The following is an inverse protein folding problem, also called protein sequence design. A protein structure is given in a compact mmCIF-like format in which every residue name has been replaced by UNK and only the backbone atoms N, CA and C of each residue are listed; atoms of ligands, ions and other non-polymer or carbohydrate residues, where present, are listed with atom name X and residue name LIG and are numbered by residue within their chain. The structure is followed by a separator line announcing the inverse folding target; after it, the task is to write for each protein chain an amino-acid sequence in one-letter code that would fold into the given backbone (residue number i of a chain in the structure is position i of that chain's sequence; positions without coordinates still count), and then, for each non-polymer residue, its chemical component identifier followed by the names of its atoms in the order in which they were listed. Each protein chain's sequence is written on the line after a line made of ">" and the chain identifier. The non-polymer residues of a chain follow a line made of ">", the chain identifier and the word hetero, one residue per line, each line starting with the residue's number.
data_IF_621520911637
#
_entry.id   IF_621520911637
#
_cell.length_a   1.000
_cell.length_b   1.000
_cell.length_c   1.000
_cell.angle_alpha   90.00
_cell.angle_beta   90.00
_cell.angle_gamma   90.00
#
_symmetry.space_group_name_H-M   'P 1'
#
loop_
_entity.id
_entity.type
_entity.pdbx_description
1 polymer ?
#
# COMPACT_ATOMS: atom_id res chain seq x y z
N UNK A 1 0.46 8.69 8.87
CA UNK A 1 -1.08 8.41 9.11
C UNK A 1 -1.27 9.44 9.70
N UNK A 2 -2.57 10.28 9.53
CA UNK A 2 -3.54 10.98 9.98
C UNK A 2 -4.29 10.66 11.38
N UNK A 3 -3.90 9.55 12.12
CA UNK A 3 -4.93 9.66 13.37
C UNK A 3 -5.46 10.62 14.23
N UNK A 4 -6.64 11.11 14.63
CA UNK A 4 -6.90 11.53 15.41
C UNK A 4 -6.46 12.79 16.42
N UNK A 5 -4.83 12.01 16.66
CA UNK A 5 -4.35 12.90 17.61
C UNK A 5 -2.54 13.21 16.79
N UNK A 6 -2.66 12.87 15.80
CA UNK A 6 -1.46 13.42 15.07
C UNK A 6 -0.78 14.94 15.29
N UNK A 7 -1.60 15.67 15.03
CA UNK A 7 -1.47 17.18 15.22
C UNK A 7 -0.82 17.26 16.41
N UNK A 8 -1.10 16.66 17.32
CA UNK A 8 -0.29 17.35 19.03
C UNK A 8 1.14 16.24 18.88
N UNK A 9 1.25 15.37 18.01
CA UNK A 9 2.02 14.17 17.85
C UNK A 9 3.35 14.87 17.20
N UNK A 10 2.91 15.26 16.14
CA UNK A 10 3.70 15.11 15.01
C UNK A 10 3.62 17.05 14.60
N UNK A 11 3.05 17.28 14.82
CA UNK A 11 2.98 18.62 14.06
C UNK A 11 2.04 18.87 13.19
N UNK A 12 1.85 20.25 11.74
CA UNK A 12 0.60 20.03 11.13
C UNK A 12 0.67 18.85 9.89
N UNK A 13 -0.18 18.40 9.87
CA UNK A 13 -0.70 16.85 9.04
C UNK A 13 -0.13 17.56 7.36
N UNK A 14 0.53 16.59 6.95
CA UNK A 14 1.24 16.57 5.54
C UNK A 14 0.28 15.96 4.87
N UNK A 15 -0.36 17.14 3.90
CA UNK A 15 -0.78 16.53 2.95
C UNK A 15 -0.76 17.22 1.42
N UNK A 16 -0.78 16.58 0.48
CA UNK A 16 0.23 17.51 -1.12
C UNK A 16 -1.15 17.21 -1.73
N UNK A 17 -1.24 18.38 -2.52
CA UNK A 17 -1.60 18.90 -3.28
C UNK A 17 -1.17 17.90 -4.88
N UNK A 18 -2.15 17.72 -5.79
CA UNK A 18 -1.79 16.75 -7.10
C UNK A 18 -0.55 17.44 -8.01
N UNK A 19 -0.39 19.00 -8.02
CA UNK A 19 0.70 19.42 -8.53
C UNK A 19 1.71 19.68 -7.46
N UNK A 20 1.83 19.41 -6.81
CA UNK A 20 3.03 19.39 -5.78
C UNK A 20 3.45 17.64 -6.09
N UNK A 21 2.60 17.10 -6.42
CA UNK A 21 3.23 15.44 -6.34
C UNK A 21 4.04 14.89 -7.48
N UNK A 22 2.78 16.10 -8.31
CA UNK A 22 3.76 15.76 -9.92
C UNK A 22 4.97 16.92 -10.15
N UNK A 23 4.97 17.49 -9.21
CA UNK A 23 6.01 18.40 -9.39
C UNK A 23 7.22 17.33 -8.49
N UNK A 24 6.80 16.85 -7.54
CA UNK A 24 7.85 16.40 -6.84
C UNK A 24 8.57 14.92 -7.94
N UNK A 25 7.67 14.37 -8.54
CA UNK A 25 8.25 13.31 -9.51
C UNK A 25 8.87 13.82 -10.51
N UNK A 26 8.66 15.09 -10.85
CA UNK A 26 9.77 15.29 -11.37
C UNK A 26 11.08 15.81 -11.44
N UNK A 27 11.12 16.09 -10.17
CA UNK A 27 11.88 16.36 -9.33
C UNK A 27 13.53 14.77 -9.45
N UNK A 28 12.39 13.81 -8.91
CA UNK A 28 12.90 12.36 -9.14
C UNK A 28 13.35 12.17 -10.64
N UNK A 29 12.46 12.43 -11.18
CA UNK A 29 12.62 11.83 -13.01
C UNK A 29 14.05 13.10 -13.22
N UNK A 30 13.84 13.78 -13.33
CA UNK A 30 15.28 14.98 -13.78
C UNK A 30 16.52 14.47 -12.67
N UNK A 31 16.33 13.60 -11.72
CA UNK A 31 17.70 12.98 -11.22
C UNK A 31 18.30 11.57 -11.77
N UNK A 32 16.84 11.21 -12.70
CA UNK A 32 17.32 9.88 -13.18
C UNK A 32 16.60 8.88 -12.11
N UNK A 33 15.65 9.10 -11.49
CA UNK A 33 14.54 8.24 -11.31
C UNK A 33 13.98 7.09 -12.25
N UNK A 34 13.53 6.16 -12.06
CA UNK A 34 13.23 4.61 -13.10
C UNK A 34 11.64 4.52 -12.27
N UNK A 35 11.55 4.98 -10.54
CA UNK A 35 10.50 4.57 -10.12
C UNK A 35 10.48 5.77 -8.83
N UNK A 36 8.70 5.73 -8.49
CA UNK A 36 8.53 6.30 -7.91
C UNK A 36 7.66 5.84 -6.56
N UNK A 37 8.30 6.08 -5.13
CA UNK A 37 7.24 5.20 -4.50
C UNK A 37 6.35 6.35 -3.50
N UNK A 38 4.89 5.84 -3.49
CA UNK A 38 3.92 6.64 -2.83
C UNK A 38 2.98 6.30 -1.71
N UNK A 39 3.09 6.69 -0.22
CA UNK A 39 1.98 6.32 0.50
C UNK A 39 1.31 7.24 1.13
N UNK A 40 0.40 7.26 1.27
CA UNK A 40 -0.63 8.41 2.08
C UNK A 40 -1.19 8.23 2.98
N UNK A 41 -1.59 6.87 3.38
CA UNK A 41 -2.50 6.57 4.44
C UNK A 41 -3.56 6.87 4.16
N UNK A 42 -4.68 6.10 4.61
CA UNK A 42 -6.18 6.65 5.00
C UNK A 42 -6.42 8.12 5.45
N UNK A 43 -7.18 8.92 4.66
CA UNK A 43 -7.80 10.06 5.31
C UNK A 43 -8.94 9.88 5.12
N UNK A 44 -10.07 10.68 6.02
CA UNK A 44 -11.53 10.80 5.59
C UNK A 44 -11.82 11.46 4.89
N UNK A 45 -11.25 12.50 4.00
CA UNK A 45 -11.37 12.98 2.79
C UNK A 45 -11.10 12.16 1.37
N UNK A 46 -10.34 11.24 1.64
CA UNK A 46 -9.64 10.65 0.64
C UNK A 46 -10.57 9.58 0.27
N UNK A 47 -11.12 8.87 -1.21
CA UNK A 47 -11.71 8.32 -2.00
C UNK A 47 -11.03 7.38 -2.98
N UNK A 48 -11.57 6.48 -3.20
CA UNK A 48 -10.74 5.61 -4.61
C UNK A 48 -10.54 6.90 -5.24
N UNK A 49 -11.43 7.51 -5.73
CA UNK A 49 -10.90 8.98 -6.77
C UNK A 49 -9.53 9.27 -6.44
N UNK A 50 -9.31 9.63 -5.66
CA UNK A 50 -7.75 10.09 -5.08
C UNK A 50 -6.84 9.42 -5.39
N UNK A 51 -7.07 7.90 -5.14
CA UNK A 51 -5.39 7.67 -5.14
C UNK A 51 -5.98 7.41 -7.09
N UNK A 52 -6.90 7.26 -7.61
CA UNK A 52 -6.39 7.21 -9.22
C UNK A 52 -6.32 8.39 -10.35
N UNK A 53 -6.37 9.67 -9.23
CA UNK A 53 -6.10 10.80 -10.05
C UNK A 53 -4.32 10.68 -9.66
N UNK A 54 -3.91 10.49 -8.81
CA UNK A 54 -2.96 10.67 -8.42
C UNK A 54 -2.13 9.51 -9.21
N UNK A 55 -2.58 8.41 -9.50
CA UNK A 55 -1.82 7.88 -10.83
C UNK A 55 -1.90 8.36 -11.76
N UNK A 56 -3.17 8.47 -12.51
CA UNK A 56 -2.62 9.11 -13.50
C UNK A 56 -2.80 10.13 -14.00
N UNK A 57 -2.20 11.38 -13.16
CA UNK A 57 -1.23 12.63 -13.02
C UNK A 57 0.15 12.28 -13.35
N UNK A 58 0.74 11.54 -12.42
CA UNK A 58 1.42 11.17 -13.02
C UNK A 58 2.14 10.39 -13.99
N UNK A 59 1.36 9.32 -14.44
CA UNK A 59 1.59 8.47 -16.01
C UNK A 59 0.80 9.52 -16.94
N UNK A 60 0.46 10.33 -16.73
CA UNK A 60 0.30 11.18 -17.92
C UNK A 60 1.89 12.09 -18.35
N UNK A 61 2.14 12.69 -16.65
CA UNK A 61 3.48 13.36 -17.32
C UNK A 61 4.54 12.94 -17.36
N UNK A 62 4.31 11.80 -16.95
CA UNK A 62 5.80 10.81 -16.88
C UNK A 62 5.70 9.18 -17.03
N UNK A 63 5.10 9.09 -18.61
CA UNK A 63 4.92 7.22 -18.70
C UNK A 63 5.59 6.47 -18.85
N UNK A 64 7.14 6.42 -18.34
CA UNK A 64 8.30 6.28 -18.31
C UNK A 64 8.41 5.51 -17.04
N UNK A 65 7.71 6.02 -15.69
CA UNK A 65 8.04 5.72 -14.42
C UNK A 65 7.20 5.17 -13.92
N UNK A 66 8.11 4.21 -13.15
CA UNK A 66 7.51 3.42 -12.71
C UNK A 66 7.01 4.07 -11.22
N UNK A 67 4.85 3.31 -11.00
CA UNK A 67 4.52 3.91 -10.34
C UNK A 67 4.40 2.49 -8.77
N UNK A 68 5.08 2.48 -7.83
CA UNK A 68 5.09 1.57 -6.63
C UNK A 68 4.22 2.31 -5.24
N UNK A 69 3.30 1.87 -5.64
CA UNK A 69 2.09 2.86 -4.77
C UNK A 69 0.88 2.22 -4.41
N UNK A 70 0.30 2.47 -2.85
CA UNK A 70 -0.94 1.91 -2.31
C UNK A 70 -0.87 0.44 -1.57
N UNK A 71 -0.71 0.58 -0.13
CA UNK A 71 -1.03 -0.49 0.36
C UNK A 71 -1.68 -1.63 0.61
N UNK A 72 -2.31 -2.40 1.00
CA UNK A 72 -3.55 -3.20 0.82
C UNK A 72 -4.48 -2.44 1.95
N UNK A 73 -4.48 -1.30 2.54
CA UNK A 73 -5.14 -1.04 3.48
C UNK A 73 -5.57 0.24 2.58
N UNK A 74 -4.88 0.97 2.29
CA UNK A 74 -5.45 2.29 1.03
C UNK A 74 -6.15 1.76 -0.43
N UNK A 75 -5.90 0.36 -0.64
CA UNK A 75 -6.51 -0.30 -1.26
C UNK A 75 -8.03 -0.35 -1.38
N UNK A 76 -8.17 -1.36 -0.34
CA UNK A 76 -9.00 -1.48 0.43
C UNK A 76 -10.39 -0.75 1.00
N UNK A 77 -9.70 0.48 1.32
CA UNK A 77 -10.44 1.89 1.72
C UNK A 77 -10.80 2.43 0.93
N UNK A 78 -9.98 2.29 -0.85
CA UNK A 78 -10.40 3.17 -1.92
C UNK A 78 -11.48 2.54 -2.69
N UNK A 79 -11.12 0.77 -2.55
CA UNK A 79 -12.46 0.23 -3.04
C UNK A 79 -13.67 0.63 -2.43
N UNK A 80 -13.34 0.35 -1.22
CA UNK A 80 -14.83 0.78 -0.61
C UNK A 80 -15.61 2.13 -0.80
N UNK A 81 -14.70 2.99 -0.46
CA UNK A 81 -15.85 4.50 -0.74
C UNK A 81 -16.15 4.69 -2.14
N UNK A 82 -15.97 3.54 -3.15
CA UNK A 82 -16.32 3.81 -4.75
C UNK A 82 -17.62 3.30 -4.65
N UNK A 83 -17.82 2.05 -3.72
CA UNK A 83 -18.71 1.22 -3.89
C UNK A 83 -18.16 -0.15 -4.64
N UNK A 84 -17.11 -0.19 -4.97
CA UNK A 84 -16.33 -1.23 -6.15
C UNK A 84 -15.69 -2.70 -4.87
N UNK A 85 -15.51 -3.96 -6.03
CA UNK A 85 -15.02 -4.97 -5.22
C UNK A 85 -13.34 -4.43 -5.32
N UNK A 86 -12.28 -4.94 -4.03
CA UNK A 86 -11.05 -4.57 -4.53
C UNK A 86 -10.49 -4.99 -6.04
N UNK A 87 -11.14 -6.34 -6.92
CA UNK A 87 -10.27 -6.82 -7.92
C UNK A 87 -10.77 -5.10 -9.07
N UNK A 88 -12.34 -4.88 -8.57
CA UNK A 88 -13.23 -3.89 -9.93
C UNK A 88 -11.99 -2.36 -9.51
N UNK A 89 -11.32 -2.47 -8.54
CA UNK A 89 -10.88 -1.20 -7.81
C UNK A 89 -9.67 -1.14 -8.36
N UNK A 90 -9.00 -1.98 -8.11
CA UNK A 90 -7.16 -2.67 -8.94
C UNK A 90 -6.92 -2.62 -10.03
N UNK A 91 -8.10 -2.88 -10.87
CA UNK A 91 -8.23 -2.93 -12.70
C UNK A 91 -8.08 -1.63 -12.82
N UNK A 92 -9.02 -0.22 -12.10
CA UNK A 92 -8.91 0.82 -12.51
C UNK A 92 -7.52 1.54 -12.39
N UNK A 93 -6.83 1.10 -10.92
CA UNK A 93 -5.40 1.99 -10.55
C UNK A 93 -4.80 1.68 -12.04
N UNK A 94 -4.52 -0.26 -12.40
CA UNK A 94 -3.75 -0.48 -13.70
C UNK A 94 -3.99 0.36 -14.56
N UNK A 95 -5.28 0.85 -14.65
CA UNK A 95 -5.78 1.54 -15.80
C UNK A 95 -5.16 3.17 -15.85
N UNK A 96 -4.90 3.21 -14.74
CA UNK A 96 -4.43 4.32 -14.07
C UNK A 96 -3.00 4.71 -14.47
N UNK A 97 -2.12 3.46 -14.41
CA UNK A 97 -0.90 4.02 -14.65
C UNK A 97 -0.09 3.17 -13.19
N UNK A 98 -1.11 2.72 -12.16
CA UNK A 98 -0.22 2.06 -11.05
C UNK A 98 0.61 0.80 -11.69
N UNK A 99 1.73 0.67 -11.17
CA UNK A 99 2.99 -0.31 -11.61
C UNK A 99 2.45 -1.86 -10.65
N UNK A 100 3.39 -1.02 -9.10
CA UNK A 100 3.20 -2.50 -8.42
C UNK A 100 2.78 -1.82 -7.09
N UNK A 101 2.26 -2.54 -6.35
CA UNK A 101 2.48 -2.17 -5.09
C UNK A 101 2.59 -2.90 -3.75
N UNK A 102 2.88 -2.01 -2.63
CA UNK A 102 3.86 -2.28 -1.65
C UNK A 102 2.90 -3.30 -0.75
N UNK A 103 4.36 -3.92 -0.08
CA UNK A 103 3.53 -5.13 1.05
C UNK A 103 3.36 -4.02 2.86
N UNK A 104 3.45 -2.73 2.46
CA UNK A 104 3.29 -2.20 4.30
C UNK A 104 2.09 -1.93 4.74
N UNK A 105 1.57 -1.55 5.72
CA UNK A 105 0.45 -1.99 6.60
C UNK A 105 0.42 -3.67 7.13
N UNK A 106 1.52 -4.30 6.55
CA UNK A 106 1.54 -6.01 7.31
C UNK A 106 1.86 -5.56 8.31
N UNK A 107 2.85 -5.02 9.10
CA UNK A 107 3.11 -4.90 10.21
C UNK A 107 3.39 -6.43 10.30
N UNK A 108 3.22 -7.26 11.49
CA UNK A 108 2.90 -8.82 11.52
C UNK A 108 1.62 -9.07 11.21
N UNK A 109 1.61 -10.12 10.59
CA UNK A 109 1.06 -10.71 9.77
C UNK A 109 0.47 -12.01 10.98
N UNK A 110 -0.20 -11.65 12.20
CA UNK A 110 -0.75 -12.11 13.26
C UNK A 110 -1.59 -11.81 13.97
N UNK A 111 -3.08 -11.95 14.25
CA UNK A 111 -3.80 -10.97 14.86
C UNK A 111 -3.81 -11.09 16.32
N UNK A 112 -3.28 -11.86 16.98
CA UNK A 112 -2.72 -11.21 18.51
C UNK A 112 -1.93 -10.39 18.42
N UNK A 113 -0.92 -9.94 17.74
CA UNK A 113 0.14 -9.46 17.38
C UNK A 113 -0.94 -7.71 17.33
N UNK A 114 -1.21 -7.91 15.79
CA UNK A 114 -2.04 -6.59 15.48
C UNK A 114 -2.99 -6.15 15.87
N UNK A 115 -3.97 -6.93 16.75
CA UNK A 115 -4.93 -6.06 17.59
C UNK A 115 -4.55 -5.37 18.73
N UNK A 116 -3.03 -5.19 19.38
CA UNK A 116 -2.77 -4.74 20.03
C UNK A 116 -1.70 -3.37 19.22
N UNK A 117 -1.00 -3.58 18.63
CA UNK A 117 -0.51 -2.64 17.64
C UNK A 117 -0.92 -1.60 16.49
N UNK A 118 -1.87 -2.49 15.72
CA UNK A 118 -2.49 -1.43 14.72
C UNK A 118 -3.82 -2.16 14.74
N UNK A 119 -4.69 -1.87 15.64
CA UNK A 119 -6.27 -2.34 15.92
C UNK A 119 -7.18 -1.91 14.64
N UNK A 120 -6.76 -0.90 14.34
CA UNK A 120 -7.67 -0.27 13.43
C UNK A 120 -7.20 -0.37 11.89
N UNK A 121 -5.94 -1.10 11.52
CA UNK A 121 -5.90 -2.18 10.13
C UNK A 121 -6.46 -2.90 9.90
N UNK A 122 -6.38 -3.62 8.79
CA UNK A 122 -6.41 -4.56 8.24
C UNK A 122 -6.52 -5.82 8.81
N UNK A 123 -7.51 -6.57 9.18
CA UNK A 123 -6.69 -8.12 10.00
C UNK A 123 -6.06 -8.69 8.75
N UNK A 124 -5.00 -10.07 9.49
CA UNK A 124 -4.00 -10.83 8.70
C UNK A 124 -4.86 -11.66 7.42
N UNK A 125 -6.21 -11.90 7.57
CA UNK A 125 -7.14 -12.31 6.60
C UNK A 125 -7.58 -11.43 5.31
N UNK A 126 -7.94 -10.71 5.58
CA UNK A 126 -8.26 -8.90 4.71
C UNK A 126 -6.61 -8.33 3.79
N UNK A 127 -5.50 -8.52 4.46
CA UNK A 127 -4.33 -8.11 3.98
C UNK A 127 -3.96 -8.94 2.86
N UNK A 128 -4.06 -10.55 3.34
CA UNK A 128 -3.66 -11.51 2.35
C UNK A 128 -4.62 -11.54 1.23
N UNK A 129 -5.98 -11.52 1.39
CA UNK A 129 -7.07 -11.37 0.50
C UNK A 129 -6.33 -10.24 -0.50
N UNK A 130 -6.09 -8.67 -0.22
CA UNK A 130 -5.92 -7.78 -0.58
C UNK A 130 -4.52 -7.95 -2.09
N UNK A 131 -3.49 -8.85 -1.25
CA UNK A 131 -2.54 -9.38 -1.89
C UNK A 131 -3.11 -10.17 -3.21
N UNK A 132 -4.11 -11.17 -2.55
CA UNK A 132 -4.18 -12.32 -3.78
C UNK A 132 -5.10 -11.43 -5.01
N UNK A 133 -5.59 -10.64 -4.40
CA UNK A 133 -6.63 -10.10 -5.73
C UNK A 133 -5.97 -9.25 -6.53
N UNK A 134 -4.78 -8.37 -6.01
CA UNK A 134 -3.72 -7.94 -6.47
C UNK A 134 -3.11 -8.63 -7.62
N UNK A 135 -2.61 -10.11 -7.01
CA UNK A 135 -1.70 -10.85 -7.91
C UNK A 135 -2.79 -11.26 -9.11
N UNK A 136 -3.58 -11.61 -8.41
CA UNK A 136 -4.80 -12.41 -10.02
C UNK A 136 -5.55 -11.21 -10.70
N UNK A 137 -5.32 -9.84 -10.66
CA UNK A 137 -5.32 -8.66 -11.54
C UNK A 137 -4.35 -8.89 -12.56
N UNK A 138 -2.87 -9.41 -12.32
CA UNK A 138 -1.62 -9.16 -12.42
C UNK A 138 -0.53 -8.42 -11.83
N UNK A 139 -0.89 -7.74 -10.85
CA UNK A 139 0.28 -6.95 -10.46
C UNK A 139 1.43 -7.98 -9.77
N UNK A 140 2.18 -7.77 -9.46
CA UNK A 140 3.50 -7.47 -8.71
C UNK A 140 3.42 -6.92 -7.30
N UNK A 141 4.00 -7.12 -6.54
CA UNK A 141 3.54 -6.40 -5.29
C UNK A 141 5.13 -7.41 -4.25
N UNK A 142 5.31 -6.44 -3.14
CA UNK A 142 5.81 -6.54 -2.15
C UNK A 142 5.89 -7.12 -1.01
N UNK A 143 6.67 -7.96 -0.24
CA UNK A 143 5.78 -8.21 1.17
C UNK A 143 7.11 -8.00 2.39
N UNK A 144 6.27 -6.88 3.17
CA UNK A 144 7.21 -6.07 4.58
C UNK A 144 6.80 -7.31 5.47
N UNK A 145 7.49 -7.55 6.92
CA UNK A 145 7.48 -7.29 8.51
C UNK A 145 8.06 -6.47 9.16
N UNK A 146 7.50 -5.83 9.97
CA UNK A 146 7.85 -4.82 11.12
C UNK A 146 8.35 -5.57 12.16
N UNK A 147 9.48 -5.70 12.94
CA UNK A 147 9.54 -6.66 14.11
C UNK A 147 10.47 -5.83 14.67
N UNK A 148 10.32 -6.10 16.19
CA UNK A 148 10.82 -5.72 17.13
C UNK A 148 9.98 -5.04 18.08
N UNK A 149 8.86 -5.14 18.14
CA UNK A 149 7.92 -4.92 19.77
C UNK A 149 7.48 -5.81 20.37
N UNK A 150 5.86 -6.94 20.08
CA UNK A 150 5.55 -7.76 20.86
C UNK A 150 5.35 -8.79 20.36
N UNK A 151 5.78 -8.66 19.34
CA UNK A 151 5.99 -10.65 18.51
C UNK A 151 6.87 -11.25 19.25
N UNK A 152 6.83 -12.35 19.77
CA UNK A 152 7.01 -13.62 19.99
C UNK A 152 7.97 -14.44 18.42
N UNK A 153 9.06 -15.38 18.39
CA UNK A 153 9.17 -15.76 17.79
C UNK A 153 8.52 -16.67 16.60
N UNK A 154 7.29 -17.38 17.34
CA UNK A 154 6.63 -17.78 16.57
C UNK A 154 5.19 -17.00 15.51
N UNK A 155 5.26 -15.79 15.99
CA UNK A 155 4.26 -14.84 15.43
C UNK A 155 4.86 -14.22 13.96
N UNK A 156 6.05 -14.20 14.13
CA UNK A 156 7.47 -13.93 12.99
C UNK A 156 7.30 -15.21 11.51
N UNK A 157 7.50 -16.53 12.74
CA UNK A 157 7.87 -17.88 11.68
C UNK A 157 5.78 -17.62 11.11
N UNK A 158 4.88 -17.64 11.99
CA UNK A 158 3.52 -17.77 11.18
C UNK A 158 3.14 -16.34 9.92
N UNK A 159 3.64 -15.38 10.34
CA UNK A 159 4.19 -14.26 9.29
C UNK A 159 4.55 -14.65 8.01
N UNK A 160 5.45 -15.37 8.18
CA UNK A 160 6.98 -16.17 7.16
C UNK A 160 6.07 -17.31 6.67
N UNK A 161 5.46 -18.14 7.11
CA UNK A 161 4.36 -19.00 6.84
C UNK A 161 3.58 -18.58 5.88
N UNK A 162 2.41 -17.60 6.03
CA UNK A 162 1.33 -16.80 5.36
C UNK A 162 1.93 -15.93 3.71
N UNK A 163 2.75 -15.30 3.81
CA UNK A 163 4.02 -14.56 2.92
C UNK A 163 3.90 -15.95 2.40
N UNK A 164 4.64 -17.26 2.19
CA UNK A 164 5.19 -18.60 1.91
C UNK A 164 4.30 -18.86 1.12
N UNK A 165 3.11 -18.87 1.68
CA UNK A 165 1.94 -19.80 1.05
C UNK A 165 1.17 -19.34 0.04
N UNK A 166 1.09 -17.63 0.61
CA UNK A 166 0.50 -17.02 -0.69
C UNK A 166 1.33 -16.87 -1.98
N UNK A 167 2.85 -16.62 -1.88
CA UNK A 167 3.70 -16.62 -2.89
C UNK A 167 3.68 -18.21 -3.40
N UNK A 168 3.41 -19.47 -2.79
CA UNK A 168 3.15 -20.41 -3.84
C UNK A 168 1.86 -20.56 -4.62
N UNK A 169 0.88 -19.96 -3.97
CA UNK A 169 -0.42 -19.98 -4.42
C UNK A 169 -0.16 -18.93 -5.92
N UNK A 170 0.36 -17.87 -5.65
CA UNK A 170 0.16 -17.18 -6.36
C UNK A 170 1.69 -16.67 -7.52
N UNK A 171 2.79 -16.79 -6.70
CA UNK A 171 4.03 -16.39 -7.24
C UNK A 171 3.81 -14.34 -7.69
N UNK A 172 3.24 -13.88 -6.84
CA UNK A 172 3.35 -12.39 -7.41
C UNK A 172 3.95 -11.43 -6.26
N UNK A 173 4.65 -12.09 -4.88
CA UNK A 173 5.73 -11.23 -4.79
C UNK A 173 7.03 -11.66 -5.32
N UNK A 174 7.46 -10.18 -5.64
CA UNK A 174 8.84 -10.15 -6.19
C UNK A 174 10.33 -9.84 -4.58
N UNK A 175 9.95 -8.93 -3.56
CA UNK A 175 10.70 -8.74 -2.34
C UNK A 175 9.74 -9.13 -1.10
N UNK A 176 11.02 -9.80 -0.19
CA UNK A 176 10.53 -9.64 0.87
C UNK A 176 11.40 -8.50 1.83
N UNK A 177 10.88 -7.84 2.67
CA UNK A 177 11.48 -6.61 3.14
C UNK A 177 11.32 -6.64 4.46
N UNK A 178 12.25 -7.09 5.46
CA UNK A 178 11.93 -6.87 7.11
C UNK A 178 12.47 -5.24 7.16
N UNK A 179 12.03 -4.90 8.15
CA UNK A 179 11.63 -3.38 8.68
C UNK A 179 12.18 -2.98 10.30
#
# INVERSE_FOLDING_TARGET
>A
SKGKMSENLRGKPYNLELDEIVSRTKEAWDRGASEVCLQGGIHPSYTGETYLQICKAIHEAFPRIHIHAFSPLEVSQGASTLGLSVPEFLEKLRDSGLGTLPGTAAEVLDDEVRNIICPDKLSTQEWLSVMRDAHEVGFRTTATIMFGHLEAPYHVARHLLRIRDLQKETGGFTEFVPL
#
